data_IF_818063951165
#
_entry.id   IF_818063951165
#
_cell.length_a   1.000
_cell.length_b   1.000
_cell.length_c   1.000
_cell.angle_alpha   90.00
_cell.angle_beta   90.00
_cell.angle_gamma   90.00
#
_symmetry.space_group_name_H-M   'P 1'
#
loop_
_entity.id
_entity.type
_entity.pdbx_description
1 polymer ?
#
# COMPACT_ATOMS: atom_id res chain seq x y z
N UNK A 1 -4.82 -34.41 20.22
CA UNK A 1 -5.02 -34.27 18.61
C UNK A 1 -6.17 -33.86 17.92
N UNK A 2 -6.03 -32.37 17.66
CA UNK A 2 -6.99 -32.29 16.46
C UNK A 2 -5.92 -31.72 15.67
N UNK A 3 -5.55 -31.62 14.69
CA UNK A 3 -4.56 -30.63 14.01
C UNK A 3 -4.56 -31.33 12.33
N UNK A 4 -5.64 -31.14 11.41
CA UNK A 4 -5.18 -31.74 10.66
C UNK A 4 -6.64 -31.64 9.25
N UNK A 5 -7.38 -31.24 9.58
CA UNK A 5 -8.66 -30.77 8.51
C UNK A 5 -9.17 -29.90 7.99
N UNK A 6 -8.14 -28.92 7.87
CA UNK A 6 -8.34 -27.30 7.26
C UNK A 6 -8.02 -27.41 5.76
N UNK A 7 -7.00 -28.08 5.43
CA UNK A 7 -6.34 -28.20 4.25
C UNK A 7 -6.95 -28.73 2.78
N UNK A 8 -7.92 -29.62 3.40
CA UNK A 8 -8.50 -30.23 1.98
C UNK A 8 -9.61 -29.75 1.21
N UNK A 9 -9.94 -28.20 2.24
CA UNK A 9 -11.52 -28.08 1.39
C UNK A 9 -11.30 -27.26 0.37
N UNK A 10 -10.55 -26.48 0.13
CA UNK A 10 -10.22 -25.19 -0.80
C UNK A 10 -9.88 -25.61 -2.48
N UNK A 11 -9.74 -27.45 -2.34
CA UNK A 11 -9.40 -27.61 -3.95
C UNK A 11 -10.26 -28.07 -4.58
N UNK A 12 -11.54 -28.53 -3.33
CA UNK A 12 -12.88 -29.29 -4.57
C UNK A 12 -13.39 -28.22 -5.04
N UNK A 13 -13.52 -26.61 -5.30
CA UNK A 13 -14.96 -26.20 -5.73
C UNK A 13 -14.43 -25.59 -6.73
N UNK A 14 -13.71 -26.05 -7.23
CA UNK A 14 -12.83 -25.47 -8.85
C UNK A 14 -13.37 -27.07 -9.89
N UNK A 15 -14.32 -27.73 -9.97
CA UNK A 15 -14.55 -28.84 -10.74
C UNK A 15 -15.75 -28.73 -11.46
N UNK A 16 -16.89 -27.66 -11.39
CA UNK A 16 -17.96 -27.81 -11.55
C UNK A 16 -18.70 -26.58 -11.87
N UNK A 17 -17.48 -25.58 -12.53
CA UNK A 17 -18.61 -24.53 -13.84
C UNK A 17 -18.66 -25.10 -15.15
N UNK A 18 -19.78 -24.03 -15.41
CA UNK A 18 -19.77 -24.08 -17.15
C UNK A 18 -18.24 -23.69 -17.44
N UNK A 19 -17.97 -24.22 -19.11
CA UNK A 19 -16.79 -23.81 -19.63
C UNK A 19 -16.53 -21.69 -19.72
N UNK A 20 -16.28 -21.04 -18.54
CA UNK A 20 -16.21 -19.66 -18.64
C UNK A 20 -14.70 -19.46 -19.26
N UNK A 21 -14.38 -18.89 -20.24
CA UNK A 21 -13.55 -18.57 -20.62
C UNK A 21 -13.00 -17.61 -20.05
N UNK A 22 -11.33 -17.87 -19.69
CA UNK A 22 -11.08 -16.66 -18.81
C UNK A 22 -10.09 -15.97 -19.59
N UNK A 23 -9.22 -15.22 -19.23
CA UNK A 23 -8.13 -14.25 -19.90
C UNK A 23 -8.13 -14.79 -21.22
N UNK A 24 -7.65 -13.64 -22.35
CA UNK A 24 -7.26 -13.67 -23.93
C UNK A 24 -6.73 -12.74 -23.87
N UNK A 25 -5.19 -12.93 -25.19
CA UNK A 25 -5.18 -11.53 -25.51
C UNK A 25 -5.93 -10.43 -26.20
N UNK A 26 -5.68 -9.23 -25.86
CA UNK A 26 -6.73 -8.08 -26.32
C UNK A 26 -8.02 -7.86 -25.37
N UNK A 27 -8.22 -8.17 -24.08
CA UNK A 27 -9.05 -8.38 -23.24
C UNK A 27 -8.64 -7.61 -22.03
N UNK A 28 -9.70 -6.53 -22.00
CA UNK A 28 -9.28 -5.55 -20.88
C UNK A 28 -9.77 -5.81 -19.95
N UNK A 29 -9.84 -6.00 -18.42
CA UNK A 29 -10.00 -6.46 -16.83
C UNK A 29 -10.06 -4.96 -16.12
N UNK A 30 -10.86 -4.81 -15.83
CA UNK A 30 -11.68 -3.55 -14.46
C UNK A 30 -12.06 -4.66 -13.30
N UNK A 31 -11.23 -4.43 -11.94
CA UNK A 31 -11.50 -4.69 -11.08
C UNK A 31 -11.60 -3.61 -9.98
N UNK A 32 -12.54 -3.82 -8.94
CA UNK A 32 -12.80 -2.51 -7.90
C UNK A 32 -13.60 -3.71 -6.98
N UNK A 33 -12.72 -2.67 -5.88
CA UNK A 33 -13.26 -3.72 -4.15
C UNK A 33 -12.72 -2.65 -3.00
N UNK A 34 -12.64 -3.30 -2.27
CA UNK A 34 -12.08 -3.28 -1.00
C UNK A 34 -10.55 -3.20 -0.73
N UNK A 35 -9.18 -1.98 -0.72
CA UNK A 35 -8.19 -2.30 -0.56
C UNK A 35 -7.83 -1.77 0.96
N UNK A 36 -6.86 -2.45 1.53
CA UNK A 36 -6.02 -2.29 2.59
C UNK A 36 -4.20 -2.08 2.47
N UNK A 37 -4.13 -1.11 2.70
CA UNK A 37 -2.69 -1.01 3.21
C UNK A 37 -2.03 -1.13 4.20
N UNK A 38 -1.48 -1.90 4.81
CA UNK A 38 -0.79 -2.52 5.94
C UNK A 38 0.81 -2.14 6.13
N UNK A 39 0.98 -0.97 6.78
CA UNK A 39 2.55 -0.78 7.13
C UNK A 39 3.52 -2.20 7.56
N UNK A 40 4.48 -2.34 7.17
CA UNK A 40 5.21 -3.05 7.99
C UNK A 40 6.58 -2.31 8.22
N UNK A 41 6.20 -0.97 9.30
CA UNK A 41 6.77 0.29 8.97
C UNK A 41 8.49 -0.02 9.79
N UNK A 42 9.44 0.46 9.60
CA UNK A 42 10.57 0.67 10.34
C UNK A 42 11.39 2.43 10.24
N UNK A 43 11.81 2.55 11.42
CA UNK A 43 11.98 4.36 11.03
C UNK A 43 13.74 4.53 11.84
N UNK A 44 14.27 5.22 11.03
CA UNK A 44 15.54 5.76 11.86
C UNK A 44 15.16 6.59 13.22
N UNK A 45 15.77 7.30 14.02
CA UNK A 45 15.83 8.11 15.22
C UNK A 45 15.22 9.06 14.37
N UNK A 46 14.23 10.20 15.06
CA UNK A 46 14.15 11.76 15.10
C UNK A 46 14.98 12.58 14.56
N UNK A 47 15.91 13.09 14.00
CA UNK A 47 16.89 14.43 13.99
C UNK A 47 17.03 15.66 13.52
N UNK A 48 17.43 16.47 14.02
CA UNK A 48 16.90 18.22 13.58
C UNK A 48 17.14 17.84 12.40
N UNK A 49 16.74 18.47 11.14
CA UNK A 49 17.46 18.41 9.93
C UNK A 49 18.21 20.21 9.73
N UNK A 50 17.13 21.36 10.57
CA UNK A 50 17.46 22.70 10.30
C UNK A 50 17.56 23.49 11.61
N UNK A 51 17.43 24.49 11.66
CA UNK A 51 17.90 25.25 12.74
C UNK A 51 18.83 25.48 14.00
N UNK A 52 18.80 25.92 14.89
CA UNK A 52 19.67 25.74 15.77
C UNK A 52 20.49 24.81 16.44
N UNK A 53 19.91 23.76 16.29
CA UNK A 53 19.95 22.15 17.03
C UNK A 53 20.29 21.43 16.07
N UNK A 54 20.87 21.58 14.92
CA UNK A 54 21.25 21.14 13.33
C UNK A 54 21.83 19.62 13.52
N UNK A 55 21.71 18.49 13.02
CA UNK A 55 22.60 17.28 13.49
C UNK A 55 22.34 17.13 14.84
N UNK A 56 22.04 16.97 15.48
CA UNK A 56 20.87 16.05 17.08
C UNK A 56 20.17 15.51 16.58
N UNK A 57 20.60 14.12 17.49
CA UNK A 57 19.40 13.06 17.38
C UNK A 57 18.72 12.97 17.93
N UNK A 58 17.24 12.50 18.44
CA UNK A 58 16.29 13.45 19.40
C UNK A 58 15.82 11.90 19.60
N UNK A 59 16.75 10.59 18.96
CA UNK A 59 16.05 9.71 19.37
C UNK A 59 14.24 9.13 18.54
N UNK A 60 14.20 7.91 19.55
CA UNK A 60 12.47 7.50 19.33
C UNK A 60 11.96 6.84 17.38
N UNK A 61 10.79 6.53 17.75
CA UNK A 61 10.88 5.98 16.35
C UNK A 61 9.47 6.75 15.62
N UNK A 62 9.41 6.42 14.35
CA UNK A 62 7.98 7.20 14.02
C UNK A 62 6.98 5.46 13.77
N UNK A 63 5.53 5.15 13.44
CA UNK A 63 4.98 4.48 13.48
C UNK A 63 4.01 5.11 11.97
N UNK A 64 3.10 4.08 11.50
CA UNK A 64 2.33 4.29 10.74
C UNK A 64 1.18 3.72 10.54
N UNK A 65 -0.09 4.08 10.84
CA UNK A 65 -1.14 3.07 10.63
C UNK A 65 -1.92 2.65 9.66
N UNK A 66 -2.79 2.00 9.43
CA UNK A 66 -3.53 1.38 8.49
C UNK A 66 -4.26 1.70 8.06
N UNK A 67 -4.77 1.82 6.77
CA UNK A 67 -5.95 2.28 6.08
C UNK A 67 -6.33 1.52 4.94
N UNK A 68 -7.79 1.76 5.10
CA UNK A 68 -8.76 0.79 4.07
C UNK A 68 -9.67 2.02 3.03
N UNK A 69 -9.31 1.13 1.40
CA UNK A 69 -9.64 2.35 0.27
C UNK A 69 -10.83 2.01 -0.83
N UNK A 70 -11.15 2.54 -1.18
CA UNK A 70 -11.60 1.86 -2.77
C UNK A 70 -10.59 1.66 -3.35
N UNK A 71 -10.40 0.61 -4.06
CA UNK A 71 -9.14 0.29 -5.21
C UNK A 71 -9.89 0.03 -6.13
N UNK A 72 -8.89 0.04 -7.46
CA UNK A 72 -9.36 0.69 -8.89
C UNK A 72 -8.08 -0.41 -9.63
N UNK A 73 -8.14 -1.47 -10.34
CA UNK A 73 -7.60 -2.31 -11.12
C UNK A 73 -7.50 -2.57 -12.21
N UNK A 74 -6.88 -1.98 -13.16
CA UNK A 74 -7.19 -1.91 -14.57
C UNK A 74 -6.02 -2.71 -15.58
N UNK A 75 -6.27 -3.87 -16.03
CA UNK A 75 -5.33 -4.51 -16.62
C UNK A 75 -5.74 -4.74 -18.47
N UNK A 76 -4.51 -5.12 -19.24
CA UNK A 76 -4.94 -5.60 -20.35
C UNK A 76 -3.39 -6.31 -20.61
N UNK A 77 -4.28 -7.25 -21.28
CA UNK A 77 -3.88 -8.78 -21.77
C UNK A 77 -2.89 -8.66 -23.45
N UNK A 78 -1.88 -9.04 -22.49
CA UNK A 78 -0.49 -8.80 -23.90
C UNK A 78 -0.84 -10.37 -24.92
N UNK A 79 -0.94 -11.30 -24.09
CA UNK A 79 -1.15 -12.65 -24.64
C UNK A 79 -1.85 -13.34 -23.55
N UNK A 80 -2.35 -14.85 -23.95
CA UNK A 80 -3.57 -15.73 -23.07
C UNK A 80 -3.10 -15.17 -21.31
N UNK A 81 -1.43 -15.10 -21.41
CA UNK A 81 -0.71 -15.59 -20.59
C UNK A 81 -0.20 -13.87 -19.42
N UNK A 82 0.05 -13.52 -20.35
CA UNK A 82 0.43 -12.03 -19.92
C UNK A 82 0.04 -10.70 -19.96
N UNK A 83 -0.17 -10.09 -19.13
CA UNK A 83 -0.86 -8.85 -18.79
C UNK A 83 -0.12 -7.70 -18.45
N UNK A 84 -0.89 -6.50 -18.64
CA UNK A 84 0.15 -5.39 -18.17
C UNK A 84 -1.29 -4.81 -17.15
N UNK A 85 -0.89 -4.65 -15.89
CA UNK A 85 -2.02 -4.36 -14.53
C UNK A 85 -1.52 -2.62 -14.30
N UNK A 86 -2.41 -1.73 -13.92
CA UNK A 86 -2.42 -0.99 -13.20
C UNK A 86 -3.07 -0.59 -12.22
N UNK A 87 -2.89 -0.45 -10.87
CA UNK A 87 -3.28 -0.54 -9.23
C UNK A 87 -3.48 1.19 -9.25
N UNK A 88 -4.34 1.84 -9.25
CA UNK A 88 -4.55 2.81 -7.96
C UNK A 88 -6.11 2.30 -7.21
N UNK A 89 -6.06 3.98 -6.26
CA UNK A 89 -7.03 3.45 -5.27
C UNK A 89 -7.54 5.27 -5.15
N UNK A 90 -8.44 5.20 -3.85
CA UNK A 90 -8.86 6.79 -3.49
C UNK A 90 -7.70 6.63 -2.58
N UNK A 91 -7.33 8.21 -2.62
CA UNK A 91 -6.21 8.91 -1.80
C UNK A 91 -6.22 7.93 -0.08
N UNK A 92 -5.12 7.33 0.54
CA UNK A 92 -4.98 6.80 1.83
C UNK A 92 -4.83 7.61 3.04
N UNK A 93 -4.86 7.53 3.84
CA UNK A 93 -5.07 8.72 5.21
C UNK A 93 -4.33 8.04 6.36
N UNK A 94 -3.20 8.07 6.35
CA UNK A 94 -2.78 7.04 7.57
C UNK A 94 -2.52 8.38 8.94
N UNK A 95 -2.82 7.74 10.02
CA UNK A 95 -2.02 8.91 11.56
C UNK A 95 -0.70 7.91 11.25
N UNK A 96 0.53 9.10 11.69
CA UNK A 96 1.48 9.13 11.93
C UNK A 96 1.90 9.32 13.51
N UNK A 97 2.73 8.18 14.13
CA UNK A 97 2.85 8.43 15.74
C UNK A 97 4.23 8.76 15.85
N UNK A 98 4.57 9.48 16.51
CA UNK A 98 6.46 8.97 17.29
C UNK A 98 6.18 9.09 18.88
N UNK A 99 6.96 7.85 19.31
CA UNK A 99 7.00 7.39 20.33
C UNK A 99 8.80 7.13 20.41
N UNK A 100 8.91 7.74 22.00
CA UNK A 100 10.47 7.99 22.73
C UNK A 100 11.35 8.81 22.19
N UNK A 101 11.30 9.84 21.50
CA UNK A 101 12.12 10.99 21.23
C UNK A 101 12.28 11.50 22.28
N UNK A 102 12.84 12.21 22.61
CA UNK A 102 13.89 13.16 23.61
C UNK A 102 12.96 14.14 24.03
N UNK A 103 12.54 14.80 23.28
CA UNK A 103 10.94 15.84 22.96
C UNK A 103 10.02 15.45 23.59
N UNK A 104 9.79 15.61 24.66
CA UNK A 104 8.57 15.15 25.34
C UNK A 104 7.38 15.54 24.65
N UNK A 105 7.38 16.76 24.11
CA UNK A 105 6.08 17.07 23.08
C UNK A 105 5.92 15.93 21.60
N UNK A 106 6.99 15.77 21.36
CA UNK A 106 6.72 14.86 19.90
C UNK A 106 6.07 13.96 20.22
N UNK A 107 6.28 13.42 21.62
CA UNK A 107 5.83 11.87 21.01
C UNK A 107 3.96 11.44 21.30
N UNK A 108 3.34 11.37 20.64
CA UNK A 108 2.06 11.12 20.26
C UNK A 108 1.39 10.86 19.16
N UNK A 109 0.15 11.21 18.92
CA UNK A 109 0.10 11.42 17.30
C UNK A 109 0.65 12.86 16.70
N UNK A 110 1.42 12.67 15.91
CA UNK A 110 1.95 13.82 15.41
C UNK A 110 0.82 14.85 14.35
N UNK A 111 0.41 13.85 13.33
CA UNK A 111 -0.85 14.00 12.44
C UNK A 111 -1.04 13.05 11.40
N UNK A 112 -1.39 13.53 10.68
CA UNK A 112 -2.13 12.58 9.15
C UNK A 112 -1.50 12.75 7.81
N UNK A 113 -0.82 11.73 7.40
CA UNK A 113 -0.01 11.95 5.70
C UNK A 113 -1.31 10.93 4.79
N UNK A 114 -1.46 11.65 3.41
CA UNK A 114 -2.40 11.45 2.52
C UNK A 114 -1.45 11.05 1.39
N UNK A 115 -1.72 9.61 1.09
CA UNK A 115 -0.67 9.35 -0.07
C UNK A 115 -1.40 8.83 -1.53
N UNK A 116 -1.06 8.57 -2.53
CA UNK A 116 -1.69 7.43 -3.73
C UNK A 116 -0.57 7.32 -4.06
N UNK A 117 -0.20 5.85 -3.93
CA UNK A 117 0.93 4.61 -4.84
C UNK A 117 0.21 4.14 -5.65
N UNK A 118 0.14 4.50 -6.99
CA UNK A 118 0.03 3.78 -8.45
C UNK A 118 1.20 2.67 -8.66
N UNK A 119 0.68 1.47 -8.77
CA UNK A 119 1.97 0.84 -9.19
C UNK A 119 1.22 0.27 -10.73
N UNK A 120 1.98 0.23 -11.71
CA UNK A 120 2.26 -0.57 -13.04
C UNK A 120 3.13 -2.03 -12.83
N UNK A 121 2.38 -3.08 -13.50
CA UNK A 121 3.03 -4.55 -12.76
C UNK A 121 2.70 -4.93 -14.34
N UNK A 122 3.95 -6.02 -14.25
CA UNK A 122 3.72 -7.08 -15.56
C UNK A 122 3.29 -8.40 -14.68
N UNK A 123 2.06 -9.07 -14.97
CA UNK A 123 1.43 -10.09 -14.28
C UNK A 123 1.29 -10.97 -15.61
N UNK A 124 1.77 -12.75 -14.54
CA UNK A 124 1.51 -13.89 -15.35
C UNK A 124 0.80 -14.98 -15.06
N UNK A 125 -0.26 -15.09 -15.84
CA UNK A 125 -1.04 -16.41 -15.64
C UNK A 125 -0.59 -17.94 -16.23
N UNK A 126 -0.03 -18.66 -14.96
CA UNK A 126 0.53 -19.85 -15.20
C UNK A 126 -0.95 -20.90 -16.19
N UNK A 127 -2.16 -20.78 -16.21
CA UNK A 127 -3.05 -21.60 -16.21
C UNK A 127 -3.86 -21.38 -17.88
N UNK A 128 -4.87 -22.24 -18.10
CA UNK A 128 -5.00 -22.57 -19.34
C UNK A 128 -6.27 -21.37 -19.22
N UNK A 129 -6.74 -20.88 -20.44
CA UNK A 129 -7.71 -19.97 -20.05
C UNK A 129 -9.24 -20.68 -20.48
N UNK A 130 -9.11 -21.74 -20.36
CA UNK A 130 -10.64 -22.81 -19.97
C UNK A 130 -10.50 -23.09 -18.54
N UNK A 131 -9.35 -22.24 -17.73
CA UNK A 131 -9.65 -23.00 -16.39
C UNK A 131 -10.49 -21.95 -15.56
N UNK A 132 -12.20 -21.51 -14.97
CA UNK A 132 -12.31 -20.42 -14.13
C UNK A 132 -11.38 -19.68 -12.79
N UNK A 133 -10.77 -20.73 -12.22
CA UNK A 133 -9.45 -20.37 -11.55
C UNK A 133 -7.92 -20.12 -12.47
N UNK A 134 -8.05 -18.68 -11.96
CA UNK A 134 -6.98 -17.98 -12.83
C UNK A 134 -6.24 -16.93 -11.43
N UNK A 135 -5.06 -18.07 -11.15
CA UNK A 135 -3.91 -17.42 -10.27
C UNK A 135 -2.90 -16.74 -10.69
N UNK A 136 -2.38 -16.03 -10.52
CA UNK A 136 -1.65 -14.66 -10.83
C UNK A 136 -0.02 -14.07 -9.81
N UNK A 137 0.89 -14.15 -10.68
CA UNK A 137 1.86 -13.64 -10.14
C UNK A 137 2.17 -12.39 -11.17
N UNK A 138 3.03 -11.55 -10.23
CA UNK A 138 3.34 -10.00 -11.08
C UNK A 138 4.57 -9.70 -9.99
N UNK A 139 5.13 -8.54 -10.83
CA UNK A 139 6.33 -7.68 -10.68
C UNK A 139 6.18 -6.16 -11.12
N UNK A 140 6.34 -5.15 -10.16
CA UNK A 140 6.22 -3.58 -11.00
C UNK A 140 6.89 -2.72 -10.65
N UNK A 141 6.79 -1.53 -11.03
CA UNK A 141 7.40 -0.40 -10.16
C UNK A 141 6.45 0.45 -9.49
N UNK A 142 6.13 1.27 -8.64
CA UNK A 142 5.25 2.03 -7.47
C UNK A 142 5.63 3.55 -7.74
N UNK A 143 5.00 4.32 -7.70
CA UNK A 143 5.47 6.25 -7.10
C UNK A 143 4.16 6.10 -6.45
N UNK A 144 4.97 6.44 -5.18
CA UNK A 144 4.00 6.99 -4.10
C UNK A 144 3.76 8.51 -3.86
N UNK A 145 2.69 8.47 -4.34
CA UNK A 145 3.15 10.38 -4.28
C UNK A 145 2.34 10.97 -3.03
N UNK A 146 3.33 11.17 -2.01
CA UNK A 146 2.51 11.89 -0.49
C UNK A 146 2.05 13.66 -0.88
N UNK A 147 0.29 13.56 -0.05
CA UNK A 147 0.28 14.98 -0.44
C UNK A 147 0.17 15.63 0.97
N UNK A 148 -0.01 17.12 1.24
CA UNK A 148 0.40 17.18 2.43
C UNK A 148 -0.40 16.93 3.76
N UNK A 149 0.18 16.79 4.13
CA UNK A 149 -0.23 16.38 5.92
C UNK A 149 -0.88 17.32 6.64
N UNK A 150 -1.73 16.50 7.88
CA UNK A 150 -2.41 17.75 8.60
C UNK A 150 -1.57 17.12 9.67
N UNK A 151 -0.95 18.69 10.28
CA UNK A 151 -0.77 18.28 11.75
C UNK A 151 -1.74 18.17 12.67
N UNK A 152 -1.46 17.47 13.88
CA UNK A 152 -2.81 17.10 14.79
C UNK A 152 -3.06 18.45 16.05
N UNK A 153 -3.78 18.45 16.10
CA UNK A 153 -4.67 19.66 17.40
C UNK A 153 -3.35 19.77 18.57
N UNK A 154 -3.05 18.29 19.18
CA UNK A 154 -1.82 18.36 20.49
C UNK A 154 -0.67 18.97 19.75
N UNK A 155 -0.21 18.45 18.52
CA UNK A 155 0.93 18.45 18.21
C UNK A 155 1.12 20.28 17.84
N UNK A 156 0.12 20.44 17.37
CA UNK A 156 -0.03 22.49 17.26
C UNK A 156 0.23 23.13 18.53
N UNK A 157 -0.63 22.34 19.66
CA UNK A 157 -0.33 23.41 20.67
C UNK A 157 0.71 22.83 21.56
N UNK A 158 1.48 22.04 20.92
CA UNK A 158 3.33 21.77 21.40
C UNK A 158 4.01 22.82 20.67
N UNK A 159 3.73 23.79 19.41
CA UNK A 159 4.43 24.14 18.66
C UNK A 159 4.85 23.66 17.12
N UNK A 160 4.73 22.28 17.26
CA UNK A 160 4.63 21.83 15.71
C UNK A 160 3.73 22.13 15.07
N UNK A 161 4.31 21.82 13.20
CA UNK A 161 3.46 22.54 12.09
C UNK A 161 4.31 21.76 10.70
N UNK A 162 3.10 21.61 9.69
CA UNK A 162 3.90 21.48 8.42
C UNK A 162 4.45 20.06 8.55
N UNK A 163 3.32 19.28 8.53
CA UNK A 163 3.35 17.56 8.48
C UNK A 163 4.03 17.33 6.80
N UNK A 164 5.16 16.93 6.51
CA UNK A 164 5.45 16.17 5.29
C UNK A 164 5.92 15.00 4.86
N UNK A 165 5.81 14.80 3.99
CA UNK A 165 6.44 13.30 3.43
C UNK A 165 7.22 13.63 1.80
N UNK A 166 8.48 12.96 1.75
CA UNK A 166 8.55 12.93 0.26
C UNK A 166 8.55 11.83 -0.80
N UNK A 167 7.67 11.81 -1.74
CA UNK A 167 7.50 11.16 -2.77
C UNK A 167 8.76 9.73 -2.85
N UNK A 168 8.38 8.85 -2.90
CA UNK A 168 8.51 7.74 -3.23
C UNK A 168 8.59 6.92 -4.56
N UNK A 169 9.71 6.40 -4.91
CA UNK A 169 9.77 5.12 -5.98
C UNK A 169 10.41 3.49 -5.51
N UNK A 170 9.36 2.58 -5.76
CA UNK A 170 10.13 1.69 -5.34
C UNK A 170 9.47 -0.03 -6.44
N UNK A 171 10.00 -1.40 -5.85
CA UNK A 171 9.54 -2.61 -6.51
C UNK A 171 8.29 -2.82 -5.97
N UNK A 172 7.66 -3.47 -6.68
CA UNK A 172 6.64 -4.32 -6.05
C UNK A 172 6.14 -5.67 -6.60
N UNK A 173 5.77 -6.65 -5.75
CA UNK A 173 5.34 -7.64 -6.11
C UNK A 173 4.23 -8.39 -5.91
N UNK A 174 3.42 -9.19 -6.50
CA UNK A 174 2.01 -9.35 -6.06
C UNK A 174 1.71 -10.64 -6.40
N UNK A 175 1.10 -11.50 -5.74
CA UNK A 175 0.54 -12.72 -6.08
C UNK A 175 -1.49 -12.85 -5.79
N UNK A 176 -2.12 -13.65 -6.79
CA UNK A 176 -3.49 -13.22 -6.39
C UNK A 176 -3.97 -13.77 -7.72
N UNK A 177 -5.50 -13.80 -7.14
CA UNK A 177 -6.45 -14.93 -7.98
C UNK A 177 -7.87 -14.18 -9.05
N UNK A 178 -8.41 -14.31 -10.24
CA UNK A 178 -9.67 -14.20 -10.22
C UNK A 178 -10.12 -15.63 -10.22
N UNK A 179 -11.51 -16.10 -9.88
CA UNK A 179 -12.39 -17.06 -10.07
C UNK A 179 -13.46 -16.14 -10.93
N UNK A 180 -13.50 -16.70 -11.85
CA UNK A 180 -14.83 -16.53 -13.10
C UNK A 180 -15.99 -16.99 -12.36
N UNK A 181 -16.96 -16.26 -12.18
CA UNK A 181 -18.30 -16.14 -12.28
C UNK A 181 -19.46 -16.70 -13.49
N UNK A 182 -18.56 -15.97 -14.38
CA UNK A 182 -19.14 -16.02 -16.15
C UNK A 182 -18.27 -15.56 -17.06
N UNK A 183 -18.70 -15.50 -17.78
CA UNK A 183 -17.45 -14.84 -19.37
C UNK A 183 -16.91 -14.23 -19.02
N UNK A 184 -17.80 -13.05 -18.54
CA UNK A 184 -16.77 -11.88 -18.41
C UNK A 184 -16.65 -11.34 -16.13
N UNK A 185 -17.39 -11.51 -15.79
CA UNK A 185 -17.66 -11.12 -14.00
C UNK A 185 -16.84 -12.05 -13.42
N UNK A 186 -15.98 -11.65 -12.59
CA UNK A 186 -15.39 -12.72 -11.62
C UNK A 186 -15.11 -12.02 -10.22
N UNK A 187 -14.88 -12.91 -9.23
CA UNK A 187 -14.37 -12.12 -7.70
C UNK A 187 -12.31 -12.46 -8.01
N UNK A 188 -12.10 -11.14 -7.29
CA UNK A 188 -10.44 -11.34 -7.53
C UNK A 188 -10.28 -11.39 -5.88
N UNK A 189 -9.09 -11.73 -5.63
CA UNK A 189 -8.22 -11.38 -4.64
C UNK A 189 -6.40 -11.41 -4.78
N UNK A 190 -6.08 -10.29 -4.32
CA UNK A 190 -4.76 -10.40 -3.96
C UNK A 190 -4.02 -9.46 -2.97
N UNK A 191 -2.80 -10.16 -3.03
CA UNK A 191 -1.93 -9.48 -1.50
C UNK A 191 -0.47 -8.91 -2.55
N UNK A 192 -0.71 -8.05 -2.30
CA UNK A 192 1.10 -7.67 -2.88
C UNK A 192 1.66 -6.61 -1.89
N UNK A 193 3.15 -6.71 -1.90
CA UNK A 193 4.36 -5.92 -1.31
C UNK A 193 5.01 -4.96 -2.26
N UNK A 194 4.96 -3.77 -1.65
CA UNK A 194 5.56 -2.33 -2.31
C UNK A 194 6.87 -2.25 -1.43
N UNK A 195 7.75 -1.77 -1.80
CA UNK A 195 8.95 -1.12 -1.28
C UNK A 195 8.69 0.65 -1.47
N UNK A 196 8.88 0.88 0.06
CA UNK A 196 8.01 2.30 -0.27
C UNK A 196 9.55 2.99 0.88
N UNK A 197 10.20 3.73 0.87
CA UNK A 197 11.24 4.82 1.52
C UNK A 197 10.69 6.29 1.32
N UNK A 198 10.71 7.01 2.62
CA UNK A 198 10.28 7.88 2.66
C UNK A 198 10.80 8.85 3.55
N UNK A 199 11.13 10.05 3.86
CA UNK A 199 11.61 11.00 5.07
C UNK A 199 10.30 11.92 4.95
N UNK A 200 10.28 12.15 6.54
CA UNK A 200 9.02 12.30 6.86
C UNK A 200 9.80 13.78 7.42
N UNK A 201 8.74 14.90 7.29
CA UNK A 201 9.31 16.40 7.67
C UNK A 201 8.37 17.20 9.35
N UNK A 202 8.51 17.51 9.82
CA UNK A 202 7.55 18.33 10.61
C UNK A 202 8.66 19.76 11.36
N UNK A 203 7.96 20.86 10.85
CA UNK A 203 8.39 22.14 11.92
C UNK A 203 8.30 21.90 13.28
N UNK A 204 8.80 23.28 13.79
CA UNK A 204 9.20 23.22 15.18
C UNK A 204 9.33 24.79 15.56
N UNK A 205 7.97 25.41 15.64
CA UNK A 205 8.10 27.00 15.33
C UNK A 205 7.98 27.91 16.56
N UNK A 206 8.22 27.27 17.60
CA UNK A 206 8.69 28.01 19.09
C UNK A 206 10.26 27.83 19.70
N UNK A 207 11.24 27.50 18.96
CA UNK A 207 12.12 27.51 19.23
C UNK A 207 12.46 28.48 18.65
N UNK A 208 13.63 29.57 19.14
CA UNK A 208 14.38 30.64 18.56
C UNK A 208 15.05 29.94 17.00
N UNK A 209 15.15 30.76 16.03
CA UNK A 209 15.07 30.20 14.62
C UNK A 209 14.48 29.36 13.96
N UNK A 210 13.52 28.58 14.39
CA UNK A 210 12.82 27.53 14.09
C UNK A 210 13.42 26.33 13.95
N UNK A 211 12.91 24.98 13.80
CA UNK A 211 13.52 23.71 14.14
C UNK A 211 12.43 22.74 12.81
N UNK A 212 13.51 22.00 11.97
CA UNK A 212 13.06 21.18 10.72
C UNK A 212 13.47 19.75 11.85
N UNK A 213 12.65 18.99 12.13
CA UNK A 213 12.28 17.45 12.33
C UNK A 213 12.42 16.77 10.87
N UNK A 214 13.68 15.45 10.91
CA UNK A 214 13.20 14.53 9.86
C UNK A 214 13.47 13.27 10.66
N UNK A 215 12.70 12.14 9.37
CA UNK A 215 12.85 11.11 10.04
C UNK A 215 13.17 10.38 8.72
N UNK A 216 13.71 8.95 8.52
CA UNK A 216 13.87 8.59 7.38
C UNK A 216 12.73 7.39 8.00
N UNK A 217 11.63 6.88 6.88
CA UNK A 217 10.67 5.49 6.93
C UNK A 217 11.00 4.98 6.02
N UNK A 218 10.64 3.37 6.39
CA UNK A 218 10.39 2.60 5.79
C UNK A 218 9.22 1.88 6.04
N UNK A 219 7.97 2.09 4.79
CA UNK A 219 7.13 1.95 5.06
C UNK A 219 6.57 0.68 4.93
N UNK A 220 7.27 0.16 3.45
CA UNK A 220 7.34 -1.45 2.95
C UNK A 220 6.24 -2.00 3.38
N UNK A 221 4.87 -1.71 2.97
CA UNK A 221 3.61 -2.23 3.31
C UNK A 221 3.07 -3.28 2.71
N UNK A 222 2.18 -4.68 3.24
CA UNK A 222 1.85 -5.55 2.70
C UNK A 222 0.18 -4.35 1.96
N UNK A 223 0.03 -5.31 1.23
CA UNK A 223 -1.36 -4.47 0.48
C UNK A 223 -2.19 -5.49 0.14
N UNK A 224 -3.53 -5.67 0.68
CA UNK A 224 -4.29 -6.17 0.29
C UNK A 224 -6.05 -5.70 -0.20
N UNK A 225 -6.05 -6.77 -1.22
CA UNK A 225 -7.30 -5.98 -2.26
C UNK A 225 -8.40 -7.41 -2.31
N UNK A 226 -9.57 -7.27 -1.82
CA UNK A 226 -10.74 -8.31 -2.79
C UNK A 226 -11.42 -7.29 -3.19
N UNK A 227 -12.21 -7.86 -4.39
CA UNK A 227 -13.53 -6.99 -5.15
C UNK A 227 -13.69 -8.06 -6.28
N UNK A 228 -14.52 -7.34 -6.72
CA UNK A 228 -15.22 -7.87 -8.38
C UNK A 228 -14.93 -7.16 -9.66
N UNK A 229 -14.55 -7.93 -10.31
CA UNK A 229 -14.27 -8.01 -11.58
C UNK A 229 -14.80 -8.16 -12.91
N UNK A 230 -14.44 -7.04 -13.83
CA UNK A 230 -14.88 -7.40 -15.26
C UNK A 230 -14.49 -7.58 -16.49
N UNK A 231 -14.64 -8.18 -17.09
CA UNK A 231 -13.70 -8.39 -18.65
C UNK A 231 -14.72 -7.99 -19.69
N UNK A 232 -13.76 -7.05 -20.37
CA UNK A 232 -14.23 -7.00 -21.64
C UNK A 232 -13.91 -7.24 -22.92
#
# INVERSE_FOLDING_TARGET
MYKSLFTASLLALAIASPIAQAHQAGDIIVRAGAITVQPNDSSSGVKVDRGALAGTDLGGKATVGSDTQLGLNFAYMLTDNLGIELLAATPFTHDVHVKGAALGPANGKLGTLKHLPPTLSLVYYPLDKASAFQPYIGAGINYTWFMDGDTSSRAEAAGFSNLQASNSWGLAAQIGADYMLTDNIMINGQIRYIDIDTQVYVDHNTLEGGVRAKVDVKVDPWVYMVGLGYKF
#
